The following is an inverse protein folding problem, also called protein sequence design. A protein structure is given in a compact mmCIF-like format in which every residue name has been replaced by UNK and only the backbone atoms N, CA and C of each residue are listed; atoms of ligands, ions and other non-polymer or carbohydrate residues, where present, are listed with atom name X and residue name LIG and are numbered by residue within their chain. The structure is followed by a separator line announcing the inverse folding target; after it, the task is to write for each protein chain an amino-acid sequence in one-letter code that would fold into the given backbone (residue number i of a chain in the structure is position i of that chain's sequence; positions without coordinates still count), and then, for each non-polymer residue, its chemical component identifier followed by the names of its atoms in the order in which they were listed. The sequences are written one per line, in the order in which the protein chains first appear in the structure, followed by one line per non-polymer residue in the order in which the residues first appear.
data_IF_796480809170
#
_entry.id   IF_796480809170
#
_cell.length_a   1.000
_cell.length_b   1.000
_cell.length_c   1.000
_cell.angle_alpha   90.00
_cell.angle_beta   90.00
_cell.angle_gamma   90.00
#
_symmetry.space_group_name_H-M   'P 1'
#
loop_
_entity.id
_entity.type
_entity.pdbx_description
1 polymer ?
#
# COMPACT_ATOMS: atom_id res chain seq x y z
N UNK A 1 26.23 18.03 4.81
CA UNK A 1 25.40 18.32 5.49
C UNK A 1 24.83 18.09 6.77
N UNK A 2 25.32 18.77 7.45
CA UNK A 2 25.22 18.70 9.05
C UNK A 2 24.05 18.82 9.79
N UNK A 3 22.78 18.41 10.20
CA UNK A 3 21.41 18.59 11.16
C UNK A 3 21.64 19.91 12.00
N UNK A 4 20.47 20.23 12.01
CA UNK A 4 20.40 21.09 13.19
C UNK A 4 20.51 20.60 14.51
N UNK A 5 21.18 20.80 15.61
CA UNK A 5 21.29 20.62 16.87
C UNK A 5 20.66 19.68 17.57
N UNK A 6 19.35 20.73 17.59
CA UNK A 6 17.98 20.27 17.87
C UNK A 6 16.81 19.35 17.15
N UNK A 7 17.55 18.93 15.65
CA UNK A 7 16.96 18.14 15.26
C UNK A 7 17.41 16.87 15.62
N UNK A 8 18.73 16.85 15.54
CA UNK A 8 19.70 15.60 16.30
C UNK A 8 19.23 15.05 17.15
N UNK A 9 19.09 16.11 18.28
CA UNK A 9 18.70 15.62 19.35
C UNK A 9 17.21 15.21 19.72
N UNK A 10 16.23 15.71 19.11
CA UNK A 10 14.63 15.35 18.88
C UNK A 10 14.93 14.10 18.16
N UNK A 11 15.62 13.20 17.26
CA UNK A 11 15.64 12.66 16.36
C UNK A 11 15.97 11.11 17.28
N UNK A 12 17.18 11.13 18.11
CA UNK A 12 18.21 10.70 19.02
C UNK A 12 17.08 10.14 20.04
N UNK A 13 16.28 11.28 20.81
CA UNK A 13 14.74 10.92 21.48
C UNK A 13 13.74 9.96 20.98
N UNK A 14 13.56 10.31 19.91
CA UNK A 14 12.82 9.62 19.02
C UNK A 14 12.79 8.02 18.50
N UNK A 15 14.35 7.87 18.30
CA UNK A 15 14.96 6.07 18.06
C UNK A 15 15.17 5.92 19.74
N UNK A 16 15.29 6.14 20.54
CA UNK A 16 15.40 5.95 22.20
C UNK A 16 14.21 5.51 22.30
N UNK A 17 13.20 6.11 22.27
CA UNK A 17 11.75 6.17 23.19
C UNK A 17 11.13 5.10 21.86
N UNK A 18 11.36 4.84 20.88
CA UNK A 18 10.51 4.01 19.76
C UNK A 18 11.27 2.28 19.82
N UNK A 19 12.42 2.18 20.46
CA UNK A 19 13.62 1.24 19.95
C UNK A 19 12.60 -0.55 20.52
N UNK A 20 12.18 -0.51 21.54
CA UNK A 20 11.39 -2.14 21.99
C UNK A 20 10.18 -1.94 21.02
N UNK A 21 9.32 -1.05 20.45
CA UNK A 21 8.03 -1.46 19.26
C UNK A 21 8.70 -1.11 17.39
N UNK A 22 10.11 -0.93 17.51
CA UNK A 22 10.56 -0.58 16.28
C UNK A 22 11.34 -1.85 15.84
N UNK A 23 12.21 -2.71 16.77
CA UNK A 23 13.06 -3.68 16.65
C UNK A 23 12.09 -4.50 16.24
N UNK A 24 11.50 -5.48 16.68
CA UNK A 24 10.71 -6.08 16.35
C UNK A 24 10.12 -6.25 14.98
N UNK A 25 9.34 -5.05 14.39
CA UNK A 25 9.11 -4.68 13.02
C UNK A 25 10.22 -4.30 12.04
N UNK A 26 11.24 -4.42 12.45
CA UNK A 26 12.52 -4.50 11.84
C UNK A 26 13.34 -6.21 11.67
N UNK A 27 13.22 -6.73 12.29
CA UNK A 27 13.50 -7.80 12.54
C UNK A 27 12.33 -8.87 11.37
N UNK A 28 11.07 -8.67 11.53
CA UNK A 28 10.45 -9.32 10.85
C UNK A 28 10.38 -9.14 9.40
N UNK A 29 11.24 -7.55 9.24
CA UNK A 29 11.10 -7.28 7.64
C UNK A 29 12.48 -7.72 7.08
N UNK A 30 13.21 -7.85 8.02
CA UNK A 30 14.66 -8.70 7.44
C UNK A 30 14.42 -10.12 7.17
N UNK A 31 13.61 -10.83 8.15
CA UNK A 31 13.25 -12.29 8.03
C UNK A 31 12.68 -12.40 6.68
N UNK A 32 11.61 -11.34 6.66
CA UNK A 32 10.51 -11.34 4.84
C UNK A 32 12.10 -11.62 3.91
N UNK A 33 12.38 -10.52 3.90
CA UNK A 33 13.65 -10.22 2.82
C UNK A 33 14.43 -11.63 2.65
N UNK A 34 14.78 -12.14 3.89
CA UNK A 34 15.46 -13.25 3.67
C UNK A 34 14.97 -14.37 2.86
N UNK A 35 13.07 -14.40 2.82
CA UNK A 35 12.89 -15.63 2.26
C UNK A 35 12.61 -15.64 0.59
N UNK A 36 12.96 -14.43 0.28
CA UNK A 36 12.64 -13.91 -1.16
C UNK A 36 11.12 -13.34 -1.01
N UNK A 37 11.00 -13.45 -2.70
CA UNK A 37 9.52 -13.10 -2.93
C UNK A 37 8.44 -14.34 -2.55
N UNK A 38 7.42 -13.53 -1.57
CA UNK A 38 6.44 -14.31 -0.87
C UNK A 38 5.70 -14.97 -2.06
N UNK A 39 5.24 -14.69 -3.32
CA UNK A 39 4.45 -15.40 -4.06
C UNK A 39 5.36 -16.50 -4.45
N UNK A 40 6.53 -16.46 -4.26
CA UNK A 40 6.87 -18.13 -4.82
C UNK A 40 7.12 -18.95 -4.10
N UNK A 41 6.22 -18.77 -2.60
CA UNK A 41 6.14 -19.69 -1.46
C UNK A 41 4.99 -19.88 -1.91
N UNK A 42 3.64 -19.67 -2.75
CA UNK A 42 2.39 -19.80 -2.52
C UNK A 42 2.39 -21.34 -3.63
N UNK A 43 1.34 -22.01 -2.96
CA UNK A 43 0.91 -23.65 -3.69
C UNK A 43 0.43 -23.10 -4.95
N UNK A 44 0.72 -24.75 -5.41
CA UNK A 44 0.25 -24.58 -7.35
C UNK A 44 -1.22 -24.05 -7.41
N UNK A 45 -2.24 -24.40 -6.49
CA UNK A 45 -3.55 -23.71 -6.30
C UNK A 45 -3.46 -22.20 -6.32
N UNK A 46 -2.92 -21.45 -5.05
CA UNK A 46 -2.69 -20.73 -4.96
C UNK A 46 -2.37 -19.49 -6.24
N UNK A 47 -1.34 -19.92 -6.69
CA UNK A 47 -0.57 -19.32 -8.06
C UNK A 47 -1.57 -19.49 -9.23
N UNK A 48 -2.08 -20.37 -8.99
CA UNK A 48 -3.11 -20.57 -10.03
C UNK A 48 -4.76 -19.20 -9.82
N UNK A 49 -5.07 -19.47 -9.05
CA UNK A 49 -5.82 -18.36 -8.60
C UNK A 49 -5.65 -16.74 -8.25
N UNK A 50 -3.95 -16.75 -7.87
CA UNK A 50 -3.72 -15.43 -7.82
C UNK A 50 -3.41 -14.71 -9.72
N UNK A 51 -2.96 -15.64 -10.18
CA UNK A 51 -2.31 -15.36 -12.17
C UNK A 51 -3.42 -15.31 -12.92
N UNK A 52 -4.55 -15.92 -12.59
CA UNK A 52 -5.97 -16.60 -13.01
C UNK A 52 -6.56 -14.76 -14.24
N UNK A 53 -6.33 -14.21 -13.46
CA UNK A 53 -6.70 -12.82 -14.22
C UNK A 53 -5.65 -11.56 -14.67
N UNK A 54 -4.45 -12.13 -14.71
CA UNK A 54 -2.95 -11.45 -15.05
C UNK A 54 -2.89 -11.06 -16.49
N UNK A 55 -4.14 -11.84 -17.53
CA UNK A 55 -3.62 -11.43 -19.09
C UNK A 55 -2.40 -11.88 -18.97
N UNK A 56 -1.80 -10.75 -19.93
CA UNK A 56 -0.61 -10.72 -20.74
C UNK A 56 0.19 -11.14 -19.88
N UNK A 57 0.65 -10.92 -18.35
CA UNK A 57 1.18 -10.78 -17.55
C UNK A 57 1.51 -12.27 -16.98
N UNK A 58 0.48 -13.05 -16.86
CA UNK A 58 0.67 -14.50 -16.38
C UNK A 58 1.94 -15.38 -16.27
N UNK A 59 2.63 -15.08 -17.53
CA UNK A 59 3.85 -15.45 -17.49
C UNK A 59 4.99 -15.00 -16.91
N UNK A 60 5.21 -13.60 -16.88
CA UNK A 60 6.15 -12.35 -16.13
C UNK A 60 5.89 -13.00 -14.50
N UNK A 61 4.73 -13.20 -14.18
CA UNK A 61 4.35 -13.61 -12.46
C UNK A 61 4.85 -14.83 -12.49
N UNK A 62 4.57 -15.49 -12.97
CA UNK A 62 5.30 -17.17 -12.41
C UNK A 62 6.64 -17.55 -12.67
N UNK A 63 7.22 -16.17 -12.84
CA UNK A 63 8.86 -16.35 -13.11
C UNK A 63 8.89 -15.42 -11.57
N UNK A 64 9.84 -15.86 -10.56
CA UNK A 64 10.12 -14.98 -9.91
C UNK A 64 11.27 -14.03 -9.70
N UNK A 65 11.89 -13.42 -10.90
CA UNK A 65 12.46 -12.57 -11.55
C UNK A 65 11.92 -11.34 -11.87
N UNK A 66 10.84 -11.39 -11.92
CA UNK A 66 10.33 -9.53 -12.43
C UNK A 66 9.07 -9.55 -11.38
N UNK A 67 9.29 -8.45 -10.67
CA UNK A 67 8.58 -7.57 -9.43
C UNK A 67 7.30 -7.48 -9.39
N UNK A 68 6.54 -7.96 -8.16
CA UNK A 68 4.76 -7.13 -8.75
C UNK A 68 4.78 -6.25 -7.76
N UNK A 69 4.09 -5.40 -8.61
CA UNK A 69 3.71 -4.23 -7.87
C UNK A 69 1.98 -4.74 -7.32
N UNK A 70 1.40 -4.07 -6.10
CA UNK A 70 0.43 -4.28 -5.27
C UNK A 70 -0.20 -2.59 -5.77
N UNK A 71 -1.38 -2.20 -6.46
CA UNK A 71 -1.27 -0.67 -6.43
C UNK A 71 -3.19 -0.91 -5.45
N UNK A 72 -2.72 0.07 -4.44
CA UNK A 72 -4.10 0.32 -3.30
C UNK A 72 -4.36 1.26 -3.48
N UNK A 73 -5.85 1.59 -4.35
CA UNK A 73 -6.14 2.92 -4.99
C UNK A 73 -7.38 3.53 -3.99
N UNK A 74 -8.02 4.67 -4.13
CA UNK A 74 -9.06 5.73 -3.35
C UNK A 74 -9.99 6.04 -4.63
N UNK A 75 -9.95 5.52 -5.29
CA UNK A 75 -10.58 6.02 -6.95
C UNK A 75 -12.16 5.66 -6.63
N UNK A 76 -13.17 6.89 -6.89
CA UNK A 76 -14.50 6.76 -6.70
C UNK A 76 -14.68 7.63 -7.86
N UNK A 77 -16.23 7.71 -8.48
CA UNK A 77 -16.76 8.75 -9.60
C UNK A 77 -16.60 10.22 -8.73
N UNK A 78 -17.32 10.33 -7.21
CA UNK A 78 -18.20 11.14 -6.55
C UNK A 78 -17.18 12.08 -6.27
N UNK A 79 -15.92 11.68 -6.02
CA UNK A 79 -15.20 12.95 -5.40
C UNK A 79 -14.22 13.40 -6.41
N UNK A 80 -14.05 14.60 -6.65
CA UNK A 80 -13.08 15.45 -7.79
C UNK A 80 -11.61 15.18 -7.58
N UNK A 81 -11.45 14.90 -5.84
CA UNK A 81 -10.28 14.72 -5.90
C UNK A 81 -9.50 13.18 -6.42
N UNK A 82 -10.42 12.28 -6.12
CA UNK A 82 -9.88 11.10 -6.17
C UNK A 82 -10.47 10.50 -7.91
N UNK A 83 -11.27 11.22 -8.59
CA UNK A 83 -11.93 10.52 -10.01
C UNK A 83 -10.56 10.42 -10.98
N UNK A 84 -9.25 11.46 -10.83
CA UNK A 84 -8.29 11.13 -11.59
C UNK A 84 -7.88 9.55 -11.25
N UNK A 85 -7.48 9.11 -10.62
CA UNK A 85 -6.70 7.94 -9.88
C UNK A 85 -8.15 6.18 -10.95
N UNK A 86 -8.97 7.01 -11.35
CA UNK A 86 -9.27 5.77 -12.79
C UNK A 86 -8.36 5.82 -13.53
N UNK A 87 -7.45 6.52 -13.98
CA UNK A 87 -6.70 6.34 -14.73
C UNK A 87 -5.15 5.79 -14.18
N UNK A 88 -4.52 5.98 -13.46
CA UNK A 88 -3.39 5.90 -12.79
C UNK A 88 -2.62 4.79 -12.52
N UNK A 89 -3.63 3.08 -12.44
CA UNK A 89 -3.32 1.94 -12.48
C UNK A 89 -2.76 1.58 -14.34
N UNK A 90 -3.53 2.26 -14.88
CA UNK A 90 -2.90 1.13 -16.72
C UNK A 90 -2.12 2.61 -16.50
N UNK A 91 -1.51 3.61 -15.96
CA UNK A 91 -0.14 4.37 -16.66
C UNK A 91 1.19 3.63 -15.53
N UNK A 92 0.61 3.36 -14.56
CA UNK A 92 1.44 2.40 -13.26
C UNK A 92 1.54 1.01 -14.01
N UNK A 93 0.86 0.55 -14.81
CA UNK A 93 1.21 -0.96 -14.97
C UNK A 93 2.20 -0.68 -17.04
N UNK A 94 2.08 0.41 -17.32
CA UNK A 94 2.91 0.82 -18.61
C UNK A 94 4.35 0.77 -17.83
N UNK A 95 4.35 1.93 -16.99
CA UNK A 95 5.93 1.83 -16.44
C UNK A 95 6.41 1.06 -15.66
N UNK A 96 5.60 0.12 -15.03
CA UNK A 96 6.23 -1.15 -14.33
C UNK A 96 6.25 -2.27 -15.84
N UNK A 97 5.67 -2.61 -16.56
CA UNK A 97 6.08 -3.41 -17.21
C UNK A 97 7.23 -2.89 -18.10
N UNK A 98 7.80 -1.69 -18.81
CA UNK A 98 8.75 -1.32 -19.20
C UNK A 98 9.91 -1.20 -18.20
N UNK A 99 9.70 -1.23 -16.91
CA UNK A 99 11.11 -1.83 -15.92
C UNK A 99 11.09 -3.25 -16.24
N UNK A 100 10.70 -3.93 -16.78
CA UNK A 100 10.40 -5.81 -16.60
C UNK A 100 9.94 -6.33 -15.51
N UNK A 101 9.19 -5.29 -14.92
CA UNK A 101 7.87 -5.98 -13.66
C UNK A 101 6.70 -6.21 -14.10
N UNK A 102 5.16 -6.20 -13.41
CA UNK A 102 4.65 -6.25 -13.58
C UNK A 102 3.70 -5.79 -12.44
N UNK A 103 2.48 -4.82 -12.34
CA UNK A 103 1.71 -4.20 -11.53
C UNK A 103 -0.05 -4.63 -11.41
N UNK A 104 -0.52 -5.00 -10.45
CA UNK A 104 -2.12 -5.56 -10.27
C UNK A 104 -2.46 -4.73 -9.20
N UNK A 105 -4.03 -4.10 -9.69
CA UNK A 105 -4.69 -3.48 -8.61
C UNK A 105 -4.85 -4.30 -7.57
N UNK A 106 -4.46 -3.93 -6.14
CA UNK A 106 -4.59 -4.85 -5.01
C UNK A 106 -6.25 -5.30 -4.50
N UNK A 107 -6.33 -3.81 -4.28
CA UNK A 107 -7.50 -3.46 -3.94
C UNK A 107 -8.02 -1.99 -4.15
N UNK A 108 -9.43 -1.46 -3.57
CA UNK A 108 -9.91 -0.11 -3.45
C UNK A 108 -10.02 -0.31 -1.75
N UNK A 109 -10.11 1.09 -1.64
CA UNK A 109 -9.78 1.85 0.18
C UNK A 109 -11.10 3.06 -0.03
N UNK A 110 -12.10 2.90 0.73
CA UNK A 110 -12.95 3.85 0.76
C UNK A 110 -12.87 5.03 0.92
N UNK A 111 -13.20 6.01 0.39
CA UNK A 111 -12.55 7.14 0.57
C UNK A 111 -13.60 8.29 1.24
N UNK A 112 -13.51 9.63 1.93
CA UNK A 112 -14.45 10.53 2.53
C UNK A 112 -13.95 11.01 2.58
N UNK A 113 -14.53 12.98 1.58
CA UNK A 113 -14.34 13.52 1.39
C UNK A 113 -14.84 14.81 2.43
N UNK A 114 -14.08 15.51 3.11
CA UNK A 114 -15.09 16.26 4.54
C UNK A 114 -15.60 17.46 3.69
N UNK A 115 -15.31 18.03 2.68
CA UNK A 115 -15.59 18.65 2.08
C UNK A 115 -16.99 18.63 1.41
N UNK A 116 -17.43 17.62 1.33
CA UNK A 116 -18.57 17.20 0.70
C UNK A 116 -19.80 16.64 2.29
N UNK A 117 -18.93 16.16 2.84
CA UNK A 117 -19.92 15.84 4.55
C UNK A 117 -19.69 16.61 5.18
N UNK A 118 -18.83 17.83 5.32
CA UNK A 118 -19.48 18.91 6.49
C UNK A 118 -20.97 19.25 6.55
N UNK A 119 -21.23 19.14 7.90
CA UNK A 119 -22.11 19.83 8.42
C UNK A 119 -23.36 18.36 8.00
N UNK A 120 -23.23 17.15 7.70
CA UNK A 120 -24.22 16.21 7.48
C UNK A 120 -23.90 15.45 8.19
N UNK A 121 -24.62 13.98 8.74
CA UNK A 121 -24.41 13.19 9.74
C UNK A 121 -23.13 12.61 9.58
N UNK A 122 -23.08 12.04 7.70
CA UNK A 122 -22.00 11.05 7.56
C UNK A 122 -20.42 11.63 8.22
N UNK A 123 -20.57 13.04 8.39
CA UNK A 123 -18.69 13.30 9.20
C UNK A 123 -18.62 12.75 10.18
N UNK A 124 -19.47 12.63 10.83
CA UNK A 124 -18.76 11.89 12.07
C UNK A 124 -17.93 10.47 11.77
N UNK A 125 -18.29 9.69 10.54
CA UNK A 125 -17.61 8.75 10.19
C UNK A 125 -16.13 8.81 9.83
N UNK A 126 -15.95 10.26 9.50
CA UNK A 126 -14.62 10.70 8.94
C UNK A 126 -13.19 10.51 9.32
N UNK A 127 -13.41 10.70 11.02
CA UNK A 127 -11.80 9.75 11.55
C UNK A 127 -12.21 8.81 12.00
N UNK A 128 -13.13 8.08 11.77
CA UNK A 128 -12.93 6.59 11.61
C UNK A 128 -12.63 5.80 10.59
N UNK A 129 -12.56 6.36 9.69
CA UNK A 129 -12.19 6.19 7.80
C UNK A 129 -11.39 5.70 8.52
N UNK A 130 -10.03 6.49 9.11
CA UNK A 130 -8.58 5.69 8.44
C UNK A 130 -8.57 4.36 9.22
N UNK A 131 -8.94 3.99 10.27
CA UNK A 131 -9.09 2.63 10.72
C UNK A 131 -9.39 1.90 9.72
N UNK A 132 -10.57 2.01 9.02
CA UNK A 132 -11.48 1.19 7.43
C UNK A 132 -9.95 1.28 6.31
N UNK A 133 -9.65 2.21 5.99
CA UNK A 133 -8.72 2.41 5.30
C UNK A 133 -7.35 1.55 5.34
N UNK A 134 -6.94 1.76 6.62
CA UNK A 134 -5.40 1.17 7.11
C UNK A 134 -6.05 -0.76 7.12
N UNK A 135 -7.07 -1.16 7.87
CA UNK A 135 -7.25 -2.14 7.45
C UNK A 135 -7.84 -2.72 6.01
N UNK A 136 -8.13 -1.96 5.48
CA UNK A 136 -8.89 -2.36 4.17
C UNK A 136 -7.44 -2.73 3.14
N UNK A 137 -6.50 -1.95 3.15
CA UNK A 137 -5.17 -2.00 2.42
C UNK A 137 -4.50 -3.38 3.14
N UNK A 138 -4.31 -3.41 4.05
CA UNK A 138 -3.91 -4.66 4.93
C UNK A 138 -4.65 -5.92 4.30
N UNK A 139 -5.76 -5.79 4.07
CA UNK A 139 -6.23 -7.15 3.78
C UNK A 139 -5.76 -7.21 1.89
N UNK A 140 -6.26 -5.93 1.45
CA UNK A 140 -5.52 -6.48 -0.27
C UNK A 140 -4.44 -6.74 -0.22
N UNK A 141 -3.24 -6.33 0.86
CA UNK A 141 -1.93 -6.64 0.62
C UNK A 141 -1.56 -8.26 1.29
N UNK A 142 -2.30 -8.73 2.03
CA UNK A 142 -2.20 -9.85 2.74
C UNK A 142 -2.07 -10.91 1.85
N UNK A 143 -2.26 -10.75 0.98
CA UNK A 143 -2.47 -12.30 -0.53
C UNK A 143 -1.23 -12.70 -0.75
N UNK A 144 -0.22 -11.97 -0.43
CA UNK A 144 1.40 -12.26 -0.52
C UNK A 144 1.81 -12.75 -2.55
N UNK A 145 1.23 -11.63 -2.92
CA UNK A 145 1.39 -12.00 -4.27
C UNK A 145 2.43 -9.85 -4.86
N UNK A 146 2.31 -9.39 -3.99
CA UNK A 146 2.84 -8.79 -4.14
C UNK A 146 4.43 -8.39 -3.37
N UNK A 147 5.62 -7.54 -4.00
CA UNK A 147 6.72 -7.17 -3.77
C UNK A 147 6.69 -6.05 -2.65
N UNK A 148 6.27 -5.28 -3.45
CA UNK A 148 5.89 -3.96 -2.99
C UNK A 148 4.58 -3.25 -3.07
N UNK A 149 3.91 -2.10 -2.71
CA UNK A 149 3.11 -1.30 -2.93
C UNK A 149 3.08 -0.07 -3.36
N UNK A 150 2.26 0.38 -3.68
CA UNK A 150 2.14 1.67 -4.21
C UNK A 150 0.36 2.01 -3.63
N UNK A 151 0.47 3.38 -3.29
CA UNK A 151 -0.87 3.96 -2.47
C UNK A 151 -1.24 5.30 -3.14
N UNK A 152 -2.43 4.89 -3.76
CA UNK A 152 -3.04 6.14 -4.32
C UNK A 152 -3.83 7.01 -3.74
N UNK A 153 -3.79 7.73 -3.00
CA UNK A 153 -4.82 8.34 -1.95
C UNK A 153 -4.33 9.94 -1.87
N UNK A 154 -5.69 10.75 -1.54
CA UNK A 154 -5.23 12.22 -0.94
C UNK A 154 -6.32 12.46 -0.45
N UNK A 155 -6.48 13.67 0.37
CA UNK A 155 -7.12 14.17 1.53
C UNK A 155 -6.66 13.46 2.96
N UNK A 156 -7.13 14.44 3.77
CA UNK A 156 -6.52 14.46 5.57
C UNK A 156 -6.78 13.01 6.32
N UNK A 157 -7.99 12.65 5.64
CA UNK A 157 -7.99 10.80 7.14
C UNK A 157 -7.34 10.13 5.91
N UNK A 158 -7.51 9.81 4.86
CA UNK A 158 -7.23 8.94 3.86
C UNK A 158 -5.74 8.59 3.39
N UNK A 159 -4.82 9.76 3.33
CA UNK A 159 -3.59 9.63 3.52
C UNK A 159 -2.67 9.35 4.53
N UNK A 160 -3.32 9.44 6.00
CA UNK A 160 -2.80 8.70 7.34
C UNK A 160 -3.95 7.76 7.33
N UNK A 161 -4.26 7.05 7.02
CA UNK A 161 -4.83 5.89 6.78
C UNK A 161 -4.22 4.60 6.06
N UNK A 162 -3.64 5.14 4.82
CA UNK A 162 -2.63 4.14 3.84
C UNK A 162 -1.17 4.81 4.39
N UNK A 163 -0.74 5.27 4.93
CA UNK A 163 0.33 5.66 5.85
C UNK A 163 0.66 4.98 6.97
N UNK A 164 -0.62 4.60 8.02
CA UNK A 164 -0.56 3.31 8.97
C UNK A 164 -0.67 2.12 8.28
N UNK A 165 -1.20 2.01 7.20
CA UNK A 165 -1.39 0.60 6.45
C UNK A 165 -0.01 0.37 5.92
N UNK A 166 0.69 1.36 5.54
CA UNK A 166 2.24 1.24 5.04
C UNK A 166 3.26 0.88 5.98
N UNK A 167 3.02 1.21 7.02
CA UNK A 167 3.58 0.87 7.93
C UNK A 167 3.61 -0.43 8.46
N UNK A 168 2.50 -1.21 8.46
CA UNK A 168 2.12 -2.37 9.13
C UNK A 168 2.59 -3.68 8.60
N UNK A 169 2.98 -3.20 7.02
CA UNK A 169 3.71 -3.85 6.11
C UNK A 169 4.75 -4.04 5.31
#
# INVERSE_FOLDING_TARGET
MTLHSTIDRVTDRIIARSEATRRPYLDRMEAARAKGPARAHLSCSGQAHAYAASGEDKDRLATTSAGNLGIVTTYNDMLSAHQPFERYPDLIREAVRAAGGTAQVAGGVPAMCDGVTQGEAGMELSLFSRDVIALAASVALSHNTFDAAVYLGVCDKIVPGLVIAAQAF
#
